data_IF_796034836800
#
_entry.id   IF_796034836800
#
_cell.length_a   1.000
_cell.length_b   1.000
_cell.length_c   1.000
_cell.angle_alpha   90.00
_cell.angle_beta   90.00
_cell.angle_gamma   90.00
#
_symmetry.space_group_name_H-M   'P 1'
#
loop_
_entity.id
_entity.type
_entity.pdbx_description
1 polymer ?
#
# COMPACT_ATOMS: atom_id res chain seq x y z
N UNK A 1 20.97 15.09 7.78
CA UNK A 1 19.47 14.95 7.58
C UNK A 1 19.28 13.00 7.51
N UNK A 2 17.94 12.61 7.84
CA UNK A 2 18.53 11.09 8.64
C UNK A 2 17.84 10.16 7.37
N UNK A 3 17.98 8.95 7.25
CA UNK A 3 18.41 7.78 6.45
C UNK A 3 16.83 6.75 6.58
N UNK A 4 16.03 6.92 5.80
CA UNK A 4 14.56 6.51 5.66
C UNK A 4 14.38 5.22 4.94
N UNK A 5 15.39 3.75 5.38
CA UNK A 5 15.00 3.52 4.51
C UNK A 5 14.68 1.72 5.42
N UNK A 6 14.79 2.21 6.71
CA UNK A 6 14.74 1.17 7.55
C UNK A 6 13.39 0.55 7.81
N UNK A 7 12.48 1.04 7.96
CA UNK A 7 10.86 0.89 7.97
C UNK A 7 10.20 -0.36 6.76
N UNK A 8 10.73 -0.68 5.74
CA UNK A 8 10.18 -1.89 5.02
C UNK A 8 10.33 -3.20 5.39
N UNK A 9 11.44 -3.43 5.85
CA UNK A 9 11.94 -4.84 6.03
C UNK A 9 11.34 -5.61 7.52
N UNK A 10 10.46 -4.62 8.01
CA UNK A 10 10.31 -4.81 9.72
C UNK A 10 8.25 -5.74 9.77
N UNK A 11 8.15 -5.67 8.53
CA UNK A 11 6.62 -6.46 8.88
C UNK A 11 6.55 -7.93 8.19
N UNK A 12 7.37 -8.42 7.48
CA UNK A 12 7.71 -9.77 6.97
C UNK A 12 8.10 -10.57 8.26
N UNK A 13 8.43 -10.47 9.34
CA UNK A 13 9.01 -11.18 10.10
C UNK A 13 7.94 -11.53 11.38
N UNK A 14 6.98 -11.20 11.32
CA UNK A 14 6.16 -11.62 12.62
C UNK A 14 5.08 -12.59 12.53
N UNK A 15 5.44 -13.29 11.55
CA UNK A 15 4.27 -14.38 11.15
C UNK A 15 4.77 -16.19 11.67
N UNK A 16 6.05 -16.07 12.21
CA UNK A 16 6.58 -17.15 12.39
C UNK A 16 7.02 -17.97 13.51
N UNK A 17 6.64 -17.13 14.92
CA UNK A 17 6.85 -17.03 16.27
C UNK A 17 5.56 -18.09 17.15
N UNK A 18 4.52 -18.34 16.86
CA UNK A 18 3.27 -18.53 17.28
C UNK A 18 3.09 -19.84 17.91
N UNK A 19 4.41 -21.04 17.61
CA UNK A 19 4.61 -22.65 17.23
C UNK A 19 6.03 -23.23 18.37
N UNK A 20 5.33 -22.84 19.72
CA UNK A 20 6.48 -23.47 20.35
C UNK A 20 6.31 -23.25 22.18
N UNK A 21 5.73 -23.68 23.07
CA UNK A 21 5.92 -23.49 24.19
C UNK A 21 5.12 -23.57 25.59
N UNK A 22 4.96 -25.76 25.70
CA UNK A 22 4.08 -25.41 26.89
C UNK A 22 4.77 -25.77 27.98
N UNK A 23 4.21 -25.65 29.17
CA UNK A 23 4.38 -25.91 30.47
C UNK A 23 3.49 -26.32 31.19
N UNK A 24 4.24 -27.03 31.85
CA UNK A 24 2.73 -28.18 32.86
C UNK A 24 2.67 -27.76 34.04
N UNK A 25 1.67 -28.23 34.78
CA UNK A 25 1.44 -28.21 36.18
C UNK A 25 0.84 -26.55 36.79
N UNK A 26 -0.38 -26.73 37.59
CA UNK A 26 -0.92 -27.73 38.96
C UNK A 26 -2.24 -28.12 38.94
N UNK A 27 -2.27 -29.22 39.77
CA UNK A 27 -3.43 -30.18 40.24
C UNK A 27 -4.25 -29.48 41.11
N UNK A 28 -5.48 -29.81 41.02
CA UNK A 28 -7.05 -28.97 40.82
C UNK A 28 -8.21 -29.78 40.89
N UNK A 29 -8.10 -31.36 41.15
CA UNK A 29 -9.27 -31.58 40.79
C UNK A 29 -10.73 -31.20 40.94
N UNK A 30 -11.29 -29.95 40.54
CA UNK A 30 -12.65 -29.64 41.01
C UNK A 30 -13.27 -30.85 39.80
N UNK A 31 -14.31 -31.13 40.67
CA UNK A 31 -15.37 -32.14 39.96
C UNK A 31 -16.36 -31.66 38.97
N UNK A 32 -15.50 -31.26 37.85
CA UNK A 32 -15.99 -30.76 36.62
C UNK A 32 -17.72 -31.10 36.64
N UNK A 33 -18.08 -30.41 36.45
CA UNK A 33 -19.62 -30.40 36.04
C UNK A 33 -20.11 -31.00 34.72
N UNK A 34 -20.69 -32.35 34.90
CA UNK A 34 -20.83 -33.33 33.59
C UNK A 34 -20.82 -32.09 32.49
N UNK A 35 -20.31 -31.77 31.76
CA UNK A 35 -20.29 -30.40 30.86
C UNK A 35 -21.14 -31.37 29.55
N UNK A 36 -22.59 -31.16 29.36
CA UNK A 36 -23.20 -31.75 28.33
C UNK A 36 -23.28 -30.87 26.94
N UNK A 37 -23.45 -31.32 25.69
CA UNK A 37 -22.70 -30.61 24.37
C UNK A 37 -24.65 -31.31 23.82
N UNK A 38 -24.52 -29.70 22.71
CA UNK A 38 -25.81 -30.10 21.55
C UNK A 38 -25.27 -30.51 20.68
N UNK A 39 -25.33 -31.53 20.19
CA UNK A 39 -24.67 -32.46 18.39
C UNK A 39 -26.05 -32.22 17.64
N UNK A 40 -26.34 -31.06 16.57
CA UNK A 40 -26.84 -30.62 15.38
C UNK A 40 -27.03 -32.04 14.58
N UNK A 41 -28.06 -32.57 14.58
CA UNK A 41 -28.77 -33.37 13.70
C UNK A 41 -29.50 -32.99 12.42
N UNK A 42 -30.50 -32.36 12.32
CA UNK A 42 -30.82 -31.63 11.75
C UNK A 42 -30.80 -30.03 11.35
N UNK A 43 -29.65 -29.93 10.11
CA UNK A 43 -29.28 -28.77 9.36
C UNK A 43 -30.00 -28.27 8.22
N UNK A 44 -29.77 -27.14 7.85
CA UNK A 44 -29.10 -25.61 8.62
C UNK A 44 -29.93 -25.54 10.20
N UNK A 45 -29.43 -25.05 11.64
CA UNK A 45 -30.05 -24.81 12.65
C UNK A 45 -29.76 -23.45 13.20
N UNK A 46 -30.69 -22.29 13.10
CA UNK A 46 -30.19 -20.98 12.97
C UNK A 46 -30.08 -21.09 15.05
N UNK A 47 -28.76 -20.33 14.87
CA UNK A 47 -28.32 -19.80 16.65
C UNK A 47 -28.72 -18.27 16.91
N UNK A 48 -30.04 -17.77 17.75
CA UNK A 48 -30.38 -16.41 17.96
C UNK A 48 -29.79 -15.88 18.95
N UNK A 49 -29.67 -14.24 19.29
CA UNK A 49 -29.05 -14.00 20.63
C UNK A 49 -30.07 -14.23 21.77
N UNK A 50 -31.55 -14.40 21.30
CA UNK A 50 -32.12 -14.06 22.32
C UNK A 50 -34.15 -14.77 22.05
N UNK A 51 -34.19 -15.18 23.09
CA UNK A 51 -35.48 -16.07 22.36
C UNK A 51 -36.69 -14.98 22.19
N UNK A 52 -36.65 -14.21 20.88
CA UNK A 52 -37.33 -13.72 20.50
C UNK A 52 -37.89 -13.76 18.75
N UNK A 53 -38.87 -13.84 17.63
CA UNK A 53 -39.14 -13.63 16.72
C UNK A 53 -38.26 -12.96 15.90
N UNK A 54 -37.60 -11.66 16.29
CA UNK A 54 -37.33 -10.93 15.78
C UNK A 54 -35.71 -10.58 16.42
N UNK A 55 -35.49 -11.72 17.00
CA UNK A 55 -33.48 -11.75 17.63
C UNK A 55 -32.61 -12.11 16.15
N UNK A 56 -31.60 -10.67 16.26
CA UNK A 56 -30.81 -10.98 15.47
C UNK A 56 -30.03 -12.51 15.74
N UNK A 57 -29.48 -13.07 14.51
CA UNK A 57 -28.93 -14.61 14.21
C UNK A 57 -27.94 -14.13 14.14
N UNK A 58 -26.90 -14.84 15.59
CA UNK A 58 -25.48 -14.92 15.57
C UNK A 58 -24.81 -16.09 14.66
N UNK A 59 -25.59 -16.92 13.81
CA UNK A 59 -24.45 -17.92 13.49
C UNK A 59 -26.10 -19.02 12.48
N UNK A 60 -25.42 -19.91 11.57
CA UNK A 60 -26.15 -20.67 11.34
C UNK A 60 -24.92 -22.04 11.85
N UNK A 61 -25.69 -22.97 12.37
CA UNK A 61 -24.74 -24.32 12.84
C UNK A 61 -25.37 -25.24 11.43
N UNK A 62 -24.13 -26.54 11.29
CA UNK A 62 -23.91 -27.00 10.38
C UNK A 62 -24.46 -28.74 11.20
N UNK A 63 -24.65 -29.37 10.23
CA UNK A 63 -24.45 -31.14 10.39
C UNK A 63 -23.83 -31.53 11.43
N UNK A 64 -23.63 -32.41 12.59
CA UNK A 64 -22.88 -33.08 13.10
C UNK A 64 -22.11 -31.67 14.02
N UNK A 65 -22.39 -30.77 13.96
CA UNK A 65 -21.56 -29.48 14.99
C UNK A 65 -22.25 -30.04 16.37
N UNK A 66 -21.00 -29.43 17.47
CA UNK A 66 -21.19 -29.41 18.84
C UNK A 66 -20.84 -28.46 19.39
N UNK A 67 -22.25 -27.91 20.47
CA UNK A 67 -21.66 -26.85 20.89
C UNK A 67 -21.98 -27.16 22.89
N UNK A 68 -21.10 -26.46 23.56
CA UNK A 68 -21.78 -27.01 24.83
C UNK A 68 -22.82 -25.91 25.63
N UNK A 69 -23.30 -26.85 26.36
CA UNK A 69 -24.58 -26.35 26.49
C UNK A 69 -24.60 -25.68 28.07
N UNK A 70 -24.90 -24.28 27.61
CA UNK A 70 -24.70 -23.29 29.03
C UNK A 70 -26.11 -23.55 30.05
N UNK A 71 -27.33 -23.86 29.94
CA UNK A 71 -28.23 -24.18 30.40
C UNK A 71 -29.73 -24.72 29.17
N UNK A 72 -30.23 -26.01 29.89
CA UNK A 72 -31.32 -26.44 28.91
C UNK A 72 -32.77 -25.88 29.49
N UNK A 73 -33.36 -25.66 28.51
CA UNK A 73 -35.04 -25.54 28.37
C UNK A 73 -35.72 -26.26 28.27
N UNK A 74 -37.10 -25.65 27.91
CA UNK A 74 -37.87 -27.17 27.22
C UNK A 74 -37.61 -27.45 25.80
N UNK A 75 -37.81 -26.19 24.99
CA UNK A 75 -37.99 -25.72 23.32
C UNK A 75 -36.62 -25.61 23.21
N UNK A 76 -35.88 -24.47 24.03
CA UNK A 76 -34.38 -24.27 23.46
C UNK A 76 -33.90 -24.31 24.47
N UNK A 77 -32.16 -24.72 23.69
CA UNK A 77 -31.10 -24.67 24.57
C UNK A 77 -30.12 -23.43 24.42
N UNK A 78 -29.16 -22.93 25.67
CA UNK A 78 -28.62 -21.62 25.47
C UNK A 78 -27.11 -22.82 25.33
N UNK A 79 -26.32 -22.16 24.47
CA UNK A 79 -25.15 -23.09 24.05
C UNK A 79 -24.19 -21.45 23.98
N UNK A 80 -22.40 -21.94 24.33
CA UNK A 80 -21.93 -20.96 23.95
C UNK A 80 -21.24 -21.12 22.25
N UNK A 81 -21.21 -19.92 22.00
CA UNK A 81 -21.40 -20.02 20.13
C UNK A 81 -19.89 -18.47 20.02
N UNK A 82 -19.03 -18.83 19.78
CA UNK A 82 -17.85 -17.86 19.28
C UNK A 82 -17.50 -16.93 20.50
N UNK A 83 -17.78 -17.37 21.68
CA UNK A 83 -17.34 -16.73 23.13
C UNK A 83 -18.58 -16.05 23.66
N UNK A 84 -20.14 -16.07 22.81
CA UNK A 84 -21.31 -15.16 23.41
C UNK A 84 -22.37 -16.48 23.74
N UNK A 85 -22.96 -16.04 24.09
CA UNK A 85 -24.06 -17.03 24.64
C UNK A 85 -25.00 -16.71 23.77
N UNK A 86 -25.46 -18.09 22.78
CA UNK A 86 -26.68 -17.99 22.10
C UNK A 86 -27.34 -18.73 22.12
N UNK A 87 -28.80 -19.26 21.83
CA UNK A 87 -29.71 -19.98 21.75
C UNK A 87 -30.35 -21.03 20.31
N UNK A 88 -30.65 -22.03 20.36
CA UNK A 88 -31.00 -22.76 19.55
C UNK A 88 -32.35 -23.47 20.03
N UNK A 89 -32.98 -24.53 18.95
CA UNK A 89 -34.04 -25.30 19.17
C UNK A 89 -33.58 -26.91 19.87
N UNK A 90 -33.85 -27.05 20.74
CA UNK A 90 -33.25 -28.61 21.06
C UNK A 90 -33.99 -29.37 20.29
N UNK A 91 -34.93 -29.05 19.20
CA UNK A 91 -35.64 -30.30 18.08
C UNK A 91 -34.68 -30.07 17.28
N UNK A 92 -33.56 -29.48 17.19
CA UNK A 92 -32.68 -29.32 15.73
C UNK A 92 -31.36 -30.36 16.16
N UNK A 93 -31.48 -30.91 17.30
CA UNK A 93 -30.08 -31.70 17.92
C UNK A 93 -30.25 -33.22 18.97
N UNK A 94 -29.62 -33.62 19.23
CA UNK A 94 -29.26 -34.45 20.73
C UNK A 94 -28.37 -33.92 21.45
N UNK A 95 -28.80 -34.10 22.64
CA UNK A 95 -27.82 -33.83 23.88
C UNK A 95 -26.49 -34.73 23.94
N UNK A 96 -25.76 -34.63 24.19
CA UNK A 96 -24.73 -35.57 23.90
C UNK A 96 -23.36 -35.09 25.15
N UNK A 97 -22.81 -36.35 25.45
CA UNK A 97 -21.99 -36.87 27.13
C UNK A 97 -20.70 -35.88 26.50
N UNK A 98 -20.22 -35.89 25.14
CA UNK A 98 -18.66 -35.47 24.40
C UNK A 98 -18.60 -34.88 23.45
N UNK A 99 -17.88 -33.86 23.31
CA UNK A 99 -17.95 -33.38 21.78
C UNK A 99 -17.74 -34.22 20.37
N UNK A 100 -18.24 -34.28 19.44
CA UNK A 100 -18.18 -35.29 17.90
C UNK A 100 -16.65 -34.28 17.63
N UNK A 101 -15.93 -34.34 17.87
CA UNK A 101 -14.61 -33.88 16.94
C UNK A 101 -14.98 -34.10 15.57
N UNK A 102 -15.57 -33.34 14.47
CA UNK A 102 -15.26 -34.11 13.52
C UNK A 102 -14.29 -34.14 13.49
N UNK A 103 -13.67 -35.01 13.48
CA UNK A 103 -12.34 -35.98 12.80
C UNK A 103 -12.55 -35.94 11.16
N UNK A 104 -12.57 -34.82 10.44
CA UNK A 104 -12.33 -34.76 9.12
C UNK A 104 -11.67 -35.72 8.81
N UNK A 105 -12.16 -36.66 8.48
CA UNK A 105 -10.89 -38.20 7.96
C UNK A 105 -10.95 -37.48 6.47
N UNK A 106 -10.21 -36.62 6.10
CA UNK A 106 -9.49 -35.93 4.94
C UNK A 106 -8.73 -37.60 4.41
N UNK A 107 -9.13 -38.05 3.18
CA UNK A 107 -8.17 -39.18 3.10
C UNK A 107 -7.06 -38.36 2.42
N UNK A 108 -5.72 -39.12 3.35
CA UNK A 108 -4.48 -38.40 2.92
C UNK A 108 -3.87 -37.71 1.55
N UNK A 109 -4.27 -39.11 0.48
CA UNK A 109 -4.34 -38.41 -0.65
C UNK A 109 -4.39 -36.77 -1.23
N UNK A 110 -5.60 -35.97 -0.58
CA UNK A 110 -5.59 -34.50 -0.82
C UNK A 110 -5.32 -33.76 0.10
N UNK A 111 -4.26 -34.02 1.02
CA UNK A 111 -3.07 -33.31 1.78
C UNK A 111 -2.24 -33.04 1.08
N UNK A 112 -1.50 -34.37 0.39
CA UNK A 112 -0.57 -34.79 -0.81
C UNK A 112 -0.61 -33.24 -1.78
N UNK A 113 -1.60 -33.45 -2.57
CA UNK A 113 -2.27 -32.77 -3.70
C UNK A 113 -1.86 -30.88 -2.71
N UNK A 114 -2.57 -30.66 -1.95
CA UNK A 114 -2.44 -29.21 -1.05
C UNK A 114 -1.23 -28.80 -0.74
N UNK A 115 -0.42 -29.98 -0.13
CA UNK A 115 1.08 -29.37 0.22
C UNK A 115 2.00 -29.28 -0.81
N UNK A 116 1.83 -30.07 -1.94
CA UNK A 116 2.61 -30.11 -3.81
C UNK A 116 2.38 -29.16 -4.33
N UNK A 117 0.87 -28.64 -4.25
CA UNK A 117 0.43 -27.75 -5.12
C UNK A 117 0.81 -26.27 -4.76
N UNK A 118 0.82 -26.39 -2.79
CA UNK A 118 1.14 -24.87 -2.52
C UNK A 118 2.38 -24.62 -2.57
N UNK A 119 3.22 -25.78 -2.76
CA UNK A 119 5.14 -25.51 -2.89
C UNK A 119 5.31 -24.76 -3.89
N UNK A 120 4.63 -25.65 -4.96
CA UNK A 120 4.80 -25.25 -6.59
C UNK A 120 4.29 -23.59 -6.71
N UNK A 121 2.99 -23.25 -6.21
CA UNK A 121 2.83 -22.03 -6.53
C UNK A 121 3.94 -21.21 -5.43
N UNK A 122 4.43 -21.24 -4.52
CA UNK A 122 4.98 -21.07 -4.19
C UNK A 122 6.31 -20.07 -4.61
N UNK A 123 6.89 -21.63 -5.08
CA UNK A 123 8.25 -21.57 -6.32
C UNK A 123 7.61 -20.41 -7.21
N UNK A 124 6.81 -20.66 -7.97
CA UNK A 124 6.32 -20.11 -9.21
C UNK A 124 5.68 -18.31 -8.59
N UNK A 125 5.45 -18.15 -7.42
CA UNK A 125 5.05 -16.71 -7.02
C UNK A 125 6.72 -15.72 -6.74
N UNK A 126 7.39 -16.97 -6.19
CA UNK A 126 8.54 -16.29 -5.68
C UNK A 126 9.59 -16.19 -6.51
N UNK A 127 9.42 -16.85 -7.78
CA UNK A 127 10.44 -17.08 -8.91
C UNK A 127 10.22 -15.48 -9.59
N UNK A 128 9.03 -15.84 -9.92
CA UNK A 128 8.07 -14.16 -10.44
C UNK A 128 8.73 -12.92 -9.60
N UNK A 129 8.56 -12.93 -8.67
CA UNK A 129 8.94 -11.76 -7.57
C UNK A 129 10.61 -11.58 -7.57
N UNK A 130 11.21 -12.73 -7.79
CA UNK A 130 12.71 -12.76 -7.95
C UNK A 130 12.81 -12.00 -9.49
N UNK A 131 12.46 -12.52 -10.34
CA UNK A 131 12.68 -11.85 -11.17
C UNK A 131 11.91 -10.64 -11.94
N UNK A 132 11.10 -10.15 -11.25
CA UNK A 132 10.53 -9.25 -11.39
C UNK A 132 11.47 -7.76 -9.90
N UNK A 133 12.01 -8.58 -9.00
CA UNK A 133 12.58 -7.43 -8.32
C UNK A 133 14.01 -7.62 -8.70
N UNK A 134 14.58 -8.36 -9.40
CA UNK A 134 15.47 -8.17 -10.33
C UNK A 134 15.32 -7.47 -11.63
N UNK A 135 14.55 -7.38 -12.26
CA UNK A 135 13.74 -6.51 -13.14
C UNK A 135 13.90 -4.90 -12.59
N UNK A 136 13.42 -4.71 -11.59
CA UNK A 136 13.30 -3.53 -11.07
C UNK A 136 14.19 -2.70 -10.96
N UNK A 137 15.38 -3.11 -10.27
CA UNK A 137 16.63 -2.16 -10.01
C UNK A 137 17.87 -2.30 -11.38
N UNK A 138 17.24 -2.24 -12.66
CA UNK A 138 17.76 -1.79 -13.81
C UNK A 138 17.22 -0.27 -15.10
N UNK A 139 16.03 0.34 -14.36
CA UNK A 139 16.26 1.66 -14.71
C UNK A 139 17.26 2.47 -14.15
N UNK A 140 18.11 2.64 -14.80
CA UNK A 140 19.14 3.65 -14.68
C UNK A 140 18.36 4.64 -14.65
N UNK A 141 18.13 4.97 -13.43
CA UNK A 141 17.52 6.79 -13.57
C UNK A 141 18.62 6.96 -13.05
N UNK A 142 19.42 7.61 -14.64
CA UNK A 142 20.07 9.12 -14.67
C UNK A 142 18.94 9.65 -13.96
N UNK A 143 19.21 10.23 -12.52
CA UNK A 143 18.70 10.88 -11.71
C UNK A 143 19.11 11.97 -12.41
N UNK A 144 18.78 12.82 -13.61
CA UNK A 144 18.92 13.70 -14.41
C UNK A 144 19.35 15.00 -13.34
N UNK A 145 20.49 15.53 -13.31
CA UNK A 145 21.23 16.70 -13.02
C UNK A 145 19.54 17.74 -13.29
N UNK A 146 19.55 18.05 -11.83
CA UNK A 146 18.18 18.79 -11.75
C UNK A 146 18.81 20.62 -11.75
N UNK A 147 19.86 20.94 -12.66
CA UNK A 147 20.32 22.34 -12.71
C UNK A 147 19.57 22.95 -13.65
N UNK A 148 18.90 24.20 -13.30
CA UNK A 148 18.12 25.23 -14.11
C UNK A 148 18.63 26.50 -13.93
N UNK A 149 18.76 27.14 -15.53
CA UNK A 149 19.47 28.07 -15.45
C UNK A 149 17.97 28.99 -15.70
N UNK A 150 17.52 30.06 -15.16
CA UNK A 150 16.43 31.14 -15.19
C UNK A 150 17.39 32.06 -15.98
N UNK A 151 17.09 32.91 -17.36
CA UNK A 151 17.11 33.97 -17.64
C UNK A 151 16.30 35.23 -17.75
N UNK A 152 16.07 35.79 -17.08
CA UNK A 152 14.64 37.08 -16.29
C UNK A 152 15.18 38.28 -16.46
N UNK A 153 14.56 39.01 -16.79
CA UNK A 153 15.16 40.93 -16.30
C UNK A 153 14.44 40.89 -14.50
N UNK A 154 13.20 40.31 -14.50
CA UNK A 154 12.84 40.54 -13.19
C UNK A 154 11.84 38.93 -12.41
N UNK A 155 12.04 38.68 -11.82
CA UNK A 155 11.09 37.52 -11.30
C UNK A 155 10.11 37.29 -11.22
N UNK A 156 9.93 36.28 -12.26
CA UNK A 156 7.83 35.77 -12.69
C UNK A 156 7.19 34.82 -12.19
N UNK A 157 6.05 35.59 -10.94
CA UNK A 157 5.44 34.97 -10.41
C UNK A 157 4.11 33.94 -11.31
N UNK A 158 3.63 32.98 -11.18
CA UNK A 158 2.90 31.75 -11.51
C UNK A 158 2.00 31.69 -10.45
N UNK A 159 0.65 31.55 -11.25
CA UNK A 159 -0.38 31.27 -10.58
C UNK A 159 -0.97 30.05 -10.48
N UNK A 160 -1.32 29.23 -9.97
CA UNK A 160 -1.71 28.26 -9.35
C UNK A 160 -3.43 27.92 -10.09
N UNK A 161 -3.61 27.09 -11.02
CA UNK A 161 -4.96 27.64 -11.51
C UNK A 161 -6.05 26.84 -10.39
N UNK A 162 -5.40 25.91 -9.52
CA UNK A 162 -6.09 25.30 -8.37
C UNK A 162 -6.29 25.59 -7.58
N UNK A 163 -5.30 26.44 -6.73
CA UNK A 163 -5.57 27.22 -5.25
C UNK A 163 -5.67 28.73 -5.52
N UNK A 164 -5.57 29.27 -6.63
CA UNK A 164 -5.71 30.50 -7.05
C UNK A 164 -4.73 31.49 -6.04
N UNK A 165 -3.38 30.73 -5.16
CA UNK A 165 -2.26 31.65 -5.07
C UNK A 165 -0.67 31.59 -6.17
N UNK A 166 -0.45 32.82 -6.14
CA UNK A 166 0.92 33.34 -6.46
C UNK A 166 1.98 32.61 -6.09
N UNK A 167 2.94 32.14 -6.62
CA UNK A 167 4.54 31.16 -6.61
C UNK A 167 5.22 32.27 -7.32
N UNK A 168 6.62 32.05 -7.12
CA UNK A 168 7.90 32.25 -8.10
C UNK A 168 8.43 31.24 -8.52
N UNK A 169 8.28 31.64 -10.22
CA UNK A 169 8.89 30.37 -10.53
C UNK A 169 10.16 29.92 -10.43
N UNK A 170 11.06 30.41 -9.46
CA UNK A 170 12.10 29.95 -8.90
C UNK A 170 11.59 29.01 -7.67
N UNK A 171 10.66 29.41 -6.85
CA UNK A 171 10.54 28.46 -6.04
C UNK A 171 9.87 27.22 -6.26
N UNK A 172 9.07 27.60 -7.25
CA UNK A 172 8.46 26.21 -7.49
C UNK A 172 9.10 25.08 -8.40
N UNK A 173 10.07 25.61 -9.08
CA UNK A 173 11.26 24.50 -9.38
C UNK A 173 11.99 24.06 -8.44
N UNK A 174 12.29 25.10 -7.46
CA UNK A 174 13.24 24.31 -5.70
C UNK A 174 11.90 23.31 -5.50
N UNK A 175 11.47 23.51 -5.54
CA UNK A 175 10.07 22.31 -4.36
C UNK A 175 10.04 21.24 -5.31
N UNK A 176 10.11 21.09 -6.63
CA UNK A 176 10.37 20.12 -7.82
C UNK A 176 11.74 19.47 -7.55
N UNK A 177 12.79 20.47 -6.81
CA UNK A 177 14.06 19.56 -6.22
C UNK A 177 15.21 19.87 -7.43
N UNK A 178 15.02 20.98 -8.29
CA UNK A 178 16.09 21.60 -9.14
C UNK A 178 16.81 22.70 -8.38
N UNK A 179 17.40 22.41 -8.87
CA UNK A 179 18.79 23.17 -8.30
C UNK A 179 18.66 24.71 -9.13
N UNK A 180 18.17 25.75 -8.91
CA UNK A 180 17.86 27.25 -9.83
C UNK A 180 18.56 28.31 -9.29
N UNK A 181 19.34 28.83 -10.70
CA UNK A 181 19.88 29.74 -10.56
C UNK A 181 19.45 31.18 -11.37
N UNK A 182 19.80 32.01 -11.15
CA UNK A 182 19.30 32.62 -12.03
C UNK A 182 19.99 33.97 -12.31
N UNK A 183 19.66 34.21 -13.76
CA UNK A 183 20.88 35.62 -14.38
C UNK A 183 19.48 36.56 -15.09
N UNK A 184 19.84 38.17 -14.41
CA UNK A 184 19.19 39.10 -14.43
C UNK A 184 18.96 39.81 -16.07
N UNK A 185 20.76 39.73 -16.79
CA UNK A 185 20.88 39.98 -17.80
C UNK A 185 21.44 38.57 -18.38
N UNK A 186 21.75 38.82 -19.88
CA UNK A 186 22.30 37.83 -20.72
C UNK A 186 23.94 37.85 -20.77
N UNK A 187 24.57 38.60 -20.32
CA UNK A 187 26.25 38.81 -20.22
C UNK A 187 26.42 37.89 -18.61
N UNK A 188 25.10 38.27 -17.40
CA UNK A 188 25.83 37.57 -16.35
C UNK A 188 25.28 35.58 -16.79
N UNK A 189 24.30 35.85 -17.60
CA UNK A 189 24.07 34.45 -17.84
C UNK A 189 25.09 33.93 -18.70
N UNK A 190 25.84 34.60 -19.82
CA UNK A 190 27.20 34.04 -20.17
C UNK A 190 28.06 33.90 -19.25
N UNK A 191 28.70 34.82 -18.20
CA UNK A 191 29.18 34.26 -17.39
C UNK A 191 29.38 33.63 -16.33
N UNK A 192 27.87 33.22 -16.35
CA UNK A 192 27.42 31.71 -15.14
C UNK A 192 27.79 30.31 -16.25
N UNK A 193 27.79 30.39 -17.76
CA UNK A 193 27.97 29.68 -18.28
C UNK A 193 28.73 29.16 -18.73
N UNK A 194 30.20 29.63 -18.78
CA UNK A 194 31.43 29.73 -18.31
C UNK A 194 31.94 28.55 -17.53
N UNK A 195 31.28 28.92 -16.16
CA UNK A 195 31.67 28.13 -15.03
C UNK A 195 30.60 27.25 -14.72
N UNK A 196 29.77 27.19 -15.10
CA UNK A 196 27.93 25.95 -14.99
C UNK A 196 27.81 25.61 -16.01
N UNK A 197 27.37 24.78 -15.96
CA UNK A 197 26.84 23.49 -17.13
C UNK A 197 25.14 23.67 -16.80
N UNK A 198 23.91 24.67 -16.97
CA UNK A 198 22.97 23.55 -16.68
C UNK A 198 22.45 23.01 -17.59
N UNK A 199 21.40 21.97 -17.02
CA UNK A 199 21.14 21.04 -17.77
C UNK A 199 19.39 21.74 -18.41
N UNK A 200 18.98 22.70 -18.03
CA UNK A 200 17.41 23.24 -18.73
C UNK A 200 18.13 24.83 -18.40
N UNK A 201 17.87 25.48 -19.65
CA UNK A 201 18.14 26.75 -20.22
C UNK A 201 16.38 27.09 -20.45
N UNK A 202 15.94 28.20 -19.11
CA UNK A 202 14.73 29.05 -18.83
C UNK A 202 14.90 30.16 -19.53
N UNK A 203 14.26 30.56 -20.63
CA UNK A 203 14.65 31.91 -21.47
C UNK A 203 13.43 32.89 -21.28
N UNK A 204 12.99 34.18 -20.99
CA UNK A 204 12.39 34.75 -20.83
C UNK A 204 12.11 35.45 -22.75
N UNK A 205 11.14 34.98 -23.15
CA UNK A 205 11.35 36.02 -24.47
C UNK A 205 11.42 36.85 -24.52
N UNK A 206 10.51 37.70 -23.43
CA UNK A 206 9.86 39.09 -23.62
C UNK A 206 11.10 40.34 -23.08
N UNK A 207 11.92 39.32 -22.69
CA UNK A 207 13.47 40.15 -21.92
C UNK A 207 13.62 41.28 -23.00
N UNK A 208 14.28 40.46 -24.31
CA UNK A 208 14.85 41.36 -25.39
C UNK A 208 14.35 41.56 -26.78
N UNK A 209 14.24 42.33 -27.27
CA UNK A 209 13.84 42.34 -28.75
C UNK A 209 14.42 41.18 -30.20
N UNK A 210 15.58 40.80 -28.91
CA UNK A 210 16.58 40.10 -29.72
C UNK A 210 17.53 38.65 -29.65
N UNK A 211 16.49 38.47 -27.97
CA UNK A 211 17.14 37.38 -27.17
C UNK A 211 17.13 36.18 -27.80
N UNK A 212 16.72 35.62 -29.11
CA UNK A 212 16.88 34.19 -29.89
C UNK A 212 17.94 33.97 -30.58
N UNK A 213 18.56 35.00 -31.28
CA UNK A 213 19.94 35.35 -31.70
C UNK A 213 21.39 35.49 -30.59
N UNK A 214 20.97 35.86 -29.59
CA UNK A 214 22.11 36.20 -28.84
C UNK A 214 22.43 34.87 -28.11
N UNK A 215 20.99 34.31 -27.25
CA UNK A 215 20.81 32.86 -27.05
C UNK A 215 21.76 32.04 -27.79
N UNK A 216 21.67 31.94 -29.01
CA UNK A 216 22.22 31.07 -29.70
C UNK A 216 23.48 31.09 -29.71
N UNK A 217 24.06 32.37 -30.08
CA UNK A 217 25.46 32.84 -30.15
C UNK A 217 26.07 31.94 -29.14
N UNK A 218 25.59 32.20 -27.66
CA UNK A 218 26.03 31.83 -26.31
C UNK A 218 25.94 30.15 -26.53
N UNK A 219 24.92 29.11 -26.61
CA UNK A 219 25.11 28.15 -26.77
C UNK A 219 26.02 27.32 -28.06
N UNK A 220 26.03 28.32 -29.21
CA UNK A 220 26.80 27.54 -30.19
C UNK A 220 28.51 27.78 -29.69
N UNK A 221 28.94 28.62 -28.68
CA UNK A 221 30.10 28.51 -27.97
C UNK A 221 30.36 27.79 -27.05
N UNK A 222 29.52 26.91 -26.76
CA UNK A 222 29.65 26.08 -25.83
C UNK A 222 30.28 24.34 -26.32
N UNK A 223 30.40 24.08 -25.61
CA UNK A 223 31.08 22.20 -26.32
C UNK A 223 29.98 21.58 -26.15
N UNK A 224 29.51 21.27 -27.34
CA UNK A 224 28.84 19.78 -27.56
C UNK A 224 28.48 18.80 -26.43
N UNK A 225 28.95 18.51 -25.48
CA UNK A 225 28.87 17.75 -25.13
C UNK A 225 27.69 17.07 -23.69
N UNK A 226 26.65 18.23 -23.51
CA UNK A 226 25.27 17.68 -22.93
C UNK A 226 24.71 17.84 -24.08
N UNK A 227 23.04 17.05 -24.30
CA UNK A 227 22.01 17.48 -24.16
C UNK A 227 21.57 18.30 -23.50
N UNK A 228 21.26 19.30 -23.69
CA UNK A 228 20.46 20.65 -23.17
C UNK A 228 18.98 21.09 -23.56
N UNK A 229 18.51 20.87 -22.83
CA UNK A 229 16.72 21.71 -23.46
C UNK A 229 16.97 23.14 -22.92
N UNK A 230 16.66 24.12 -24.08
CA UNK A 230 16.46 25.16 -23.74
C UNK A 230 14.78 25.48 -24.01
N UNK A 231 14.65 26.34 -22.97
CA UNK A 231 12.85 26.60 -23.62
C UNK A 231 12.59 28.25 -23.18
N UNK A 232 11.98 28.76 -23.92
CA UNK A 232 11.08 29.85 -24.18
C UNK A 232 10.38 30.07 -23.22
N UNK A 233 9.66 31.18 -22.25
CA UNK A 233 8.32 31.20 -22.19
C UNK A 233 8.28 32.75 -21.72
N UNK A 234 6.79 33.07 -22.04
CA UNK A 234 6.09 34.28 -22.32
C UNK A 234 6.40 34.47 -23.91
N UNK A 235 6.28 33.82 -24.48
CA UNK A 235 6.30 33.82 -26.16
C UNK A 235 5.02 34.23 -26.51
N UNK A 236 5.19 35.42 -27.10
CA UNK A 236 3.94 35.61 -27.77
C UNK A 236 3.12 35.06 -28.22
N UNK A 237 1.75 35.11 -28.83
CA UNK A 237 1.00 34.19 -29.20
C UNK A 237 1.19 34.52 -30.37
N UNK A 238 1.72 33.99 -31.33
CA UNK A 238 1.54 33.91 -33.16
C UNK A 238 1.03 34.93 -33.65
N UNK A 239 -0.37 34.87 -33.12
CA UNK A 239 -1.66 35.67 -34.16
C UNK A 239 -1.63 37.21 -33.57
N UNK A 240 -0.50 37.71 -32.31
CA UNK A 240 0.32 39.28 -31.71
C UNK A 240 1.01 39.45 -33.12
N UNK A 241 1.72 38.38 -33.64
CA UNK A 241 2.77 39.12 -34.75
C UNK A 241 2.60 39.15 -35.96
N UNK A 242 1.59 39.19 -36.44
CA UNK A 242 1.21 39.46 -37.78
C UNK A 242 0.64 40.75 -38.03
#
# INVERSE_FOLDING_TARGET
MTNNNAFFFHTALIFLCAFTGGVIADSGVQKIPEQKYLEIIDAPAKIIKFMDPQSPILGMASKCETFPIVGKGTTWCRILYKGDTGWIEISKGKVVDSPTVISAKIPGIMMGVFIGGSLLLILVVGSIFVISSLKSHKVKRYAPKRDVLIISSSEKEILYSLTETSTTLSKCLREIGFKVTAARDIDHARNLLIHYTPDVLAVNWQMERNILPKVEAIISGMEKSSSRIVRFYNVPDPTEIS
#
